data_IF_908626177495
#
_entry.id   IF_908626177495
#
_cell.length_a   1.000
_cell.length_b   1.000
_cell.length_c   1.000
_cell.angle_alpha   90.00
_cell.angle_beta   90.00
_cell.angle_gamma   90.00
#
_symmetry.space_group_name_H-M   'P 1'
#
loop_
_entity.id
_entity.type
_entity.pdbx_description
1 polymer ?
#
# COMPACT_ATOMS: atom_id res chain seq x y z
N UNK A 1 55.20 -33.40 19.02
CA UNK A 1 55.67 -34.82 19.06
C UNK A 1 54.71 -35.57 18.49
N UNK A 2 54.20 -36.19 16.78
CA UNK A 2 54.31 -37.56 16.49
C UNK A 2 53.18 -38.43 17.27
N UNK A 3 52.45 -39.52 16.73
CA UNK A 3 52.15 -39.82 15.58
C UNK A 3 50.34 -40.08 15.65
N UNK A 4 49.65 -41.02 14.88
CA UNK A 4 49.78 -40.85 13.48
C UNK A 4 48.85 -42.37 12.89
N UNK A 5 47.87 -41.87 11.94
CA UNK A 5 47.75 -43.19 10.78
C UNK A 5 46.27 -43.57 11.36
N UNK A 6 45.18 -44.13 10.67
CA UNK A 6 45.37 -44.28 9.07
C UNK A 6 44.10 -44.88 8.24
N UNK A 7 43.27 -44.23 7.18
CA UNK A 7 43.59 -44.97 6.29
C UNK A 7 42.12 -45.08 5.38
N UNK A 8 41.65 -44.98 4.12
CA UNK A 8 42.26 -45.46 3.05
C UNK A 8 41.03 -45.59 1.89
N UNK A 9 41.54 -45.42 0.51
CA UNK A 9 40.86 -45.73 -0.59
C UNK A 9 40.20 -44.56 -1.15
N UNK A 10 40.08 -43.94 -2.59
CA UNK A 10 40.67 -43.76 -3.28
C UNK A 10 40.10 -44.24 -4.92
N UNK A 11 40.13 -43.54 -5.66
CA UNK A 11 39.25 -43.64 -6.86
C UNK A 11 39.34 -42.57 -8.25
N UNK A 12 40.33 -42.54 -8.81
CA UNK A 12 40.89 -41.44 -9.94
C UNK A 12 40.17 -41.56 -11.19
N UNK A 13 39.53 -40.30 -11.40
CA UNK A 13 40.14 -39.56 -12.64
C UNK A 13 40.38 -40.57 -14.15
N UNK A 14 39.82 -39.91 -15.40
CA UNK A 14 39.67 -39.95 -16.57
C UNK A 14 39.54 -38.62 -17.36
N UNK A 15 40.33 -38.39 -18.33
CA UNK A 15 40.67 -37.49 -19.53
C UNK A 15 39.51 -37.16 -20.72
N UNK A 16 39.40 -36.70 -21.56
CA UNK A 16 40.22 -36.00 -22.72
C UNK A 16 39.24 -35.71 -23.89
N UNK A 17 39.27 -34.47 -23.77
CA UNK A 17 40.21 -33.54 -24.84
C UNK A 17 39.21 -33.23 -26.25
N UNK A 18 38.80 -32.24 -26.64
CA UNK A 18 38.88 -31.76 -28.18
C UNK A 18 38.62 -32.29 -29.82
N UNK A 19 38.23 -30.82 -30.95
CA UNK A 19 38.36 -31.24 -32.24
C UNK A 19 37.28 -30.43 -32.00
N UNK A 20 36.82 -29.70 -33.11
CA UNK A 20 37.02 -28.27 -33.75
C UNK A 20 36.69 -28.29 -35.60
N UNK A 21 36.13 -27.52 -36.08
CA UNK A 21 36.06 -27.63 -37.15
C UNK A 21 34.96 -27.18 -38.10
N UNK A 22 34.41 -26.09 -38.61
CA UNK A 22 33.78 -25.32 -39.68
C UNK A 22 32.68 -26.46 -41.07
N UNK A 23 31.71 -25.38 -41.03
CA UNK A 23 31.20 -25.18 -42.14
C UNK A 23 30.84 -26.49 -43.41
N UNK A 24 30.12 -26.62 -43.86
CA UNK A 24 29.04 -25.99 -45.12
C UNK A 24 27.50 -26.33 -45.53
N UNK A 25 27.07 -25.07 -46.22
CA UNK A 25 25.53 -24.98 -46.58
C UNK A 25 25.67 -26.39 -48.12
N UNK A 26 24.36 -27.08 -47.75
CA UNK A 26 23.76 -26.92 -49.06
C UNK A 26 22.16 -27.48 -48.43
N UNK A 27 21.25 -26.71 -49.19
CA UNK A 27 19.50 -26.49 -49.34
C UNK A 27 18.68 -27.12 -49.82
N UNK A 28 17.57 -27.93 -48.87
CA UNK A 28 16.47 -27.96 -50.28
C UNK A 28 15.17 -28.23 -49.15
N UNK A 29 14.05 -27.57 -49.43
CA UNK A 29 12.57 -27.96 -49.07
C UNK A 29 11.86 -28.54 -47.82
N UNK A 30 10.81 -27.92 -47.26
CA UNK A 30 9.85 -28.70 -46.75
C UNK A 30 9.14 -27.73 -45.56
N UNK A 31 8.05 -27.06 -45.98
CA UNK A 31 7.12 -26.13 -44.98
C UNK A 31 6.99 -26.98 -43.80
N UNK A 32 6.92 -26.08 -42.90
CA UNK A 32 6.59 -26.32 -41.35
C UNK A 32 5.01 -26.96 -41.63
N UNK A 33 4.65 -28.14 -40.30
CA UNK A 33 3.47 -28.31 -40.39
C UNK A 33 3.77 -29.12 -38.82
N UNK A 34 2.96 -28.79 -37.69
CA UNK A 34 2.89 -29.41 -36.47
C UNK A 34 1.96 -29.49 -36.13
N UNK A 35 0.74 -30.19 -35.85
CA UNK A 35 -1.11 -30.02 -35.47
C UNK A 35 -0.49 -31.20 -34.70
N UNK A 36 -1.19 -31.20 -33.37
CA UNK A 36 -1.54 -32.47 -32.60
C UNK A 36 -1.24 -33.71 -31.99
N UNK A 37 -0.68 -33.89 -30.91
CA UNK A 37 -1.27 -34.86 -29.74
C UNK A 37 -1.15 -34.59 -28.63
N UNK A 38 -2.02 -33.74 -27.12
CA UNK A 38 -2.93 -34.33 -26.74
C UNK A 38 -2.08 -35.08 -25.22
N UNK A 39 -2.49 -34.85 -24.42
CA UNK A 39 -2.12 -34.73 -22.75
C UNK A 39 -2.94 -34.07 -21.92
N UNK A 40 -4.18 -34.93 -21.22
CA UNK A 40 -5.53 -34.85 -20.48
C UNK A 40 -4.77 -34.15 -19.24
N UNK A 41 -5.36 -32.77 -18.87
CA UNK A 41 -5.24 -32.22 -17.52
C UNK A 41 -6.57 -31.56 -17.28
N UNK A 42 -6.95 -32.11 -15.91
CA UNK A 42 -7.92 -31.62 -15.36
C UNK A 42 -8.65 -30.45 -15.69
N UNK A 43 -10.41 -30.46 -15.99
CA UNK A 43 -11.32 -29.81 -15.79
C UNK A 43 -11.14 -29.47 -14.33
N UNK A 44 -10.65 -27.88 -14.20
CA UNK A 44 -11.06 -26.64 -13.15
C UNK A 44 -12.05 -26.04 -13.52
N UNK A 45 -13.33 -25.67 -13.26
CA UNK A 45 -13.90 -24.93 -13.61
C UNK A 45 -13.59 -23.39 -13.79
N UNK A 46 -13.94 -22.94 -14.43
CA UNK A 46 -13.39 -20.92 -14.92
C UNK A 46 -13.78 -20.57 -13.52
N UNK A 47 -13.48 -20.32 -12.45
CA UNK A 47 -14.36 -19.09 -11.69
C UNK A 47 -14.13 -18.03 -12.45
N UNK A 48 -14.95 -17.58 -13.10
CA UNK A 48 -15.45 -16.28 -13.14
C UNK A 48 -14.14 -15.04 -12.31
N UNK A 49 -13.64 -14.72 -13.19
CA UNK A 49 -12.58 -14.18 -13.13
C UNK A 49 -12.86 -12.67 -12.33
N UNK A 50 -13.40 -12.52 -11.44
CA UNK A 50 -14.20 -11.31 -11.09
C UNK A 50 -12.76 -9.94 -11.34
N UNK A 51 -13.10 -9.08 -12.70
CA UNK A 51 -12.44 -7.99 -12.85
C UNK A 51 -12.86 -6.88 -12.24
N UNK A 52 -12.42 -6.44 -11.42
CA UNK A 52 -13.02 -5.48 -10.14
C UNK A 52 -12.64 -4.52 -11.78
N UNK A 53 -13.52 -3.80 -12.18
CA UNK A 53 -13.60 -2.05 -11.94
C UNK A 53 -12.50 -1.83 -11.66
N UNK A 54 -11.80 -0.76 -12.76
CA UNK A 54 -10.61 0.20 -12.17
C UNK A 54 -10.94 0.80 -11.18
N UNK A 55 -9.94 0.76 -9.77
CA UNK A 55 -10.74 1.24 -8.40
C UNK A 55 -10.56 2.44 -8.43
N UNK A 56 -12.65 2.91 -8.54
CA UNK A 56 -13.02 4.41 -8.06
C UNK A 56 -12.31 4.71 -6.95
N UNK A 57 -11.19 6.10 -7.34
CA UNK A 57 -10.98 6.71 -6.36
C UNK A 57 -11.89 7.19 -4.86
N UNK A 58 -11.33 6.47 -4.07
CA UNK A 58 -12.11 6.72 -2.69
C UNK A 58 -11.94 7.47 -2.34
N UNK A 59 -13.47 8.26 -1.99
CA UNK A 59 -13.72 9.55 -1.43
C UNK A 59 -14.05 9.26 0.68
N UNK A 60 -13.22 8.56 1.51
CA UNK A 60 -13.77 8.37 2.46
C UNK A 60 -13.43 9.38 3.61
N UNK A 61 -13.14 10.53 2.89
CA UNK A 61 -13.19 12.05 4.02
C UNK A 61 -14.42 11.83 4.26
N UNK A 62 -15.46 11.82 3.32
CA UNK A 62 -16.74 12.18 3.51
C UNK A 62 -17.62 11.14 4.73
N UNK A 63 -17.10 9.90 4.61
CA UNK A 63 -17.45 9.09 5.96
C UNK A 63 -17.59 9.42 6.96
N UNK A 64 -16.13 10.50 7.54
CA UNK A 64 -15.46 10.70 9.14
C UNK A 64 -16.20 12.25 9.04
N UNK A 65 -16.92 12.67 8.34
CA UNK A 65 -17.17 14.41 8.67
C UNK A 65 -18.33 14.24 8.98
N UNK A 66 -18.52 15.13 9.59
CA UNK A 66 -20.23 15.78 10.08
C UNK A 66 -21.14 16.39 9.00
N UNK A 67 -22.39 15.61 9.18
CA UNK A 67 -23.26 16.73 8.11
C UNK A 67 -23.30 18.22 8.95
N UNK A 68 -23.61 18.93 7.96
CA UNK A 68 -23.04 20.20 8.46
C UNK A 68 -22.35 21.04 9.01
N UNK A 69 -21.56 20.30 8.96
CA UNK A 69 -20.09 20.76 9.93
C UNK A 69 -19.72 22.17 9.54
N UNK A 70 -19.19 22.87 10.80
CA UNK A 70 -18.48 24.07 10.88
C UNK A 70 -17.36 24.47 9.12
N UNK A 71 -17.74 25.36 8.44
CA UNK A 71 -16.37 25.66 7.68
C UNK A 71 -15.22 25.66 7.90
N UNK A 72 -14.19 24.73 7.54
CA UNK A 72 -12.70 25.01 7.78
C UNK A 72 -12.27 26.13 6.54
N UNK A 73 -11.16 26.68 6.68
CA UNK A 73 -10.03 27.24 5.82
C UNK A 73 -10.24 26.29 4.64
N UNK A 74 -10.00 26.65 3.39
CA UNK A 74 -9.40 26.04 2.54
C UNK A 74 -7.91 26.14 2.47
N UNK A 75 -7.33 25.10 2.42
CA UNK A 75 -5.31 25.11 2.45
C UNK A 75 -4.98 24.67 1.19
N UNK A 76 -4.10 25.85 1.04
CA UNK A 76 -3.19 25.80 -0.57
C UNK A 76 -1.80 25.03 -0.31
N UNK A 77 -0.93 25.31 0.97
CA UNK A 77 -0.11 25.47 1.29
C UNK A 77 0.32 24.26 2.54
N UNK A 78 1.56 23.91 2.82
CA UNK A 78 1.04 22.43 3.47
C UNK A 78 1.77 23.37 5.24
N UNK A 79 2.46 24.83 4.97
CA UNK A 79 2.31 25.72 6.19
C UNK A 79 1.56 25.71 6.64
N UNK A 80 0.34 25.95 6.03
CA UNK A 80 -0.75 26.61 6.83
C UNK A 80 -1.37 25.32 7.83
N UNK A 81 -1.01 24.37 7.83
CA UNK A 81 -1.41 22.96 8.25
C UNK A 81 -0.35 21.65 8.95
N UNK A 82 1.20 22.18 8.87
CA UNK A 82 2.16 21.36 9.20
C UNK A 82 2.22 21.05 10.05
N UNK A 83 2.00 21.91 11.48
CA UNK A 83 1.53 22.28 12.70
C UNK A 83 1.13 20.97 13.37
N UNK A 84 -0.37 20.54 12.54
CA UNK A 84 -1.14 19.69 12.86
C UNK A 84 -0.91 18.96 12.31
N UNK A 85 -0.36 18.23 11.05
CA UNK A 85 -0.15 17.01 10.71
C UNK A 85 1.02 16.43 11.78
N UNK A 86 2.11 17.52 12.01
CA UNK A 86 3.29 16.87 13.61
C UNK A 86 2.70 16.70 14.43
N UNK A 87 1.72 17.06 14.80
CA UNK A 87 1.36 17.06 16.13
C UNK A 87 0.29 16.12 16.08
N UNK A 88 -0.14 15.58 15.22
CA UNK A 88 -1.35 14.28 15.13
C UNK A 88 -0.47 13.43 14.90
N UNK A 89 0.72 13.41 13.85
CA UNK A 89 1.55 12.03 14.25
C UNK A 89 1.89 12.32 15.21
N UNK A 90 2.59 13.10 16.26
CA UNK A 90 3.46 12.31 17.49
C UNK A 90 2.33 12.20 18.41
N UNK A 91 1.08 12.46 18.45
CA UNK A 91 0.12 11.85 19.24
C UNK A 91 0.20 10.41 19.00
N UNK A 92 -0.02 10.12 17.86
CA UNK A 92 -0.39 8.39 17.84
C UNK A 92 0.96 7.62 17.72
N UNK A 93 2.20 8.18 17.25
CA UNK A 93 3.05 7.51 16.93
C UNK A 93 4.43 7.64 18.38
N UNK A 94 4.02 8.83 19.43
CA UNK A 94 5.01 9.13 20.54
C UNK A 94 6.13 9.77 19.60
N UNK A 95 6.49 9.69 18.16
CA UNK A 95 7.57 10.03 17.71
C UNK A 95 7.47 11.40 16.89
N UNK A 96 8.75 12.22 16.04
CA UNK A 96 8.63 13.34 15.70
C UNK A 96 8.25 13.01 14.07
N UNK A 97 7.10 13.81 13.52
CA UNK A 97 6.98 13.67 11.82
C UNK A 97 8.09 13.84 11.04
N UNK A 98 8.63 12.35 10.09
CA UNK A 98 9.85 12.38 9.70
C UNK A 98 9.98 13.19 8.64
N UNK A 99 10.32 14.33 8.70
CA UNK A 99 10.33 15.55 7.18
C UNK A 99 11.44 14.89 6.44
N UNK A 100 12.79 14.05 6.89
CA UNK A 100 13.71 14.07 6.27
C UNK A 100 13.32 12.39 4.88
N UNK A 101 12.46 11.73 5.49
CA UNK A 101 11.51 10.81 4.80
C UNK A 101 10.13 10.62 4.09
N UNK A 102 9.80 12.06 4.48
CA UNK A 102 8.17 12.03 3.67
C UNK A 102 7.71 13.70 3.50
N UNK A 103 7.73 13.64 2.00
CA UNK A 103 7.20 14.97 1.68
C UNK A 103 6.29 14.90 1.44
N UNK A 104 5.00 15.86 1.74
CA UNK A 104 4.20 16.52 1.47
C UNK A 104 3.98 17.73 0.32
N UNK A 105 3.51 17.57 -0.83
CA UNK A 105 2.86 19.05 -1.21
C UNK A 105 1.68 18.72 -1.95
N UNK A 106 0.84 20.52 -1.84
CA UNK A 106 -0.30 20.69 -2.07
C UNK A 106 -0.30 21.00 -3.19
N UNK A 107 -0.97 20.67 -4.29
CA UNK A 107 -1.26 21.61 -5.38
C UNK A 107 -2.59 21.89 -6.10
N UNK A 108 -2.94 22.52 -6.73
CA UNK A 108 -4.77 23.33 -7.73
C UNK A 108 -4.83 21.94 -8.18
N UNK A 109 -6.37 21.82 -8.53
CA UNK A 109 -6.56 20.41 -8.90
C UNK A 109 -5.92 20.39 -10.05
N UNK A 110 -6.05 21.64 -11.33
CA UNK A 110 -5.92 21.37 -12.29
C UNK A 110 -4.55 20.90 -12.82
N UNK A 111 -3.47 21.45 -11.72
CA UNK A 111 -2.19 20.82 -12.04
C UNK A 111 -1.83 19.10 -11.36
N UNK A 112 -2.83 19.28 -10.29
CA UNK A 112 -3.21 17.36 -10.15
C UNK A 112 -3.38 16.39 -11.39
N UNK A 113 -4.69 17.12 -11.53
CA UNK A 113 -4.96 15.95 -12.85
C UNK A 113 -3.89 16.28 -14.12
N UNK A 114 -2.99 16.48 -14.43
CA UNK A 114 -2.08 16.27 -14.96
C UNK A 114 -1.05 15.11 -15.04
N UNK A 115 -0.94 15.19 -14.16
CA UNK A 115 -0.39 13.48 -13.80
C UNK A 115 -0.76 12.25 -13.28
N UNK A 116 -2.22 12.90 -12.58
CA UNK A 116 -3.13 11.83 -12.05
C UNK A 116 -4.82 12.09 -12.54
N UNK A 117 -5.06 11.82 -14.26
CA UNK A 117 -6.09 11.57 -14.36
C UNK A 117 -7.85 11.54 -13.48
N UNK A 118 -7.02 10.30 -12.69
CA UNK A 118 -8.50 9.66 -11.89
C UNK A 118 -8.83 10.77 -10.63
N UNK A 119 -9.81 10.27 -10.33
CA UNK A 119 -10.92 11.49 -9.69
C UNK A 119 -10.54 11.10 -8.18
N UNK A 120 -9.03 10.90 -7.55
CA UNK A 120 -8.26 11.01 -6.41
C UNK A 120 -8.26 12.43 -6.03
N UNK A 121 -8.50 12.49 -4.53
CA UNK A 121 -7.71 13.56 -3.53
C UNK A 121 -6.16 13.95 -3.25
N UNK A 122 -5.68 12.29 -3.49
CA UNK A 122 -4.53 12.55 -2.81
C UNK A 122 -3.74 11.04 -3.76
N UNK A 123 -2.63 11.20 -3.95
CA UNK A 123 -1.45 9.77 -4.26
C UNK A 123 -0.39 10.28 -3.30
N UNK A 124 0.26 8.86 -2.92
CA UNK A 124 1.66 8.53 -2.46
C UNK A 124 2.12 7.56 -3.13
N UNK A 125 3.94 8.20 -3.13
CA UNK A 125 4.79 7.51 -3.78
C UNK A 125 5.80 6.78 -2.99
N UNK A 126 5.55 5.67 -2.58
CA UNK A 126 6.30 5.08 -1.48
C UNK A 126 7.70 4.42 -1.69
N UNK A 127 8.76 5.67 -0.98
CA UNK A 127 10.14 4.93 -0.85
C UNK A 127 10.64 4.07 0.32
N UNK A 128 10.14 4.19 1.25
CA UNK A 128 10.16 3.14 2.51
C UNK A 128 11.13 2.61 2.32
N UNK A 129 12.49 3.00 3.33
CA UNK A 129 13.90 2.13 3.38
C UNK A 129 14.77 2.14 2.26
N UNK A 130 14.02 2.96 1.07
CA UNK A 130 15.10 3.24 -0.30
C UNK A 130 14.89 4.75 -0.58
N UNK A 131 14.56 5.87 -0.12
CA UNK A 131 14.43 7.01 -0.54
C UNK A 131 13.30 8.19 0.36
N UNK A 132 12.97 9.18 -0.40
CA UNK A 132 11.96 9.69 0.54
C UNK A 132 10.47 9.68 -0.25
N UNK A 133 9.84 9.30 0.30
CA UNK A 133 8.60 8.95 0.34
C UNK A 133 7.76 10.44 -0.53
N UNK A 134 6.78 9.97 -1.08
CA UNK A 134 5.93 11.57 -1.63
C UNK A 134 4.34 11.55 -2.03
N UNK A 135 4.40 12.65 -0.67
CA UNK A 135 2.51 12.35 -0.91
C UNK A 135 2.29 13.99 -1.25
N UNK A 136 1.27 13.72 -2.26
CA UNK A 136 0.48 14.62 -3.42
C UNK A 136 -0.78 14.95 -3.40
N UNK A 137 -1.08 15.88 -2.43
CA UNK A 137 -2.37 15.60 -2.25
C UNK A 137 -3.39 17.13 -3.03
N UNK A 138 -4.22 17.11 -3.70
CA UNK A 138 -5.45 18.50 -4.08
C UNK A 138 -5.95 19.72 -2.85
N UNK A 139 -5.08 20.79 -2.61
CA UNK A 139 -6.29 21.60 -2.31
C UNK A 139 -7.43 21.23 -1.57
N UNK A 140 -7.88 21.38 -0.25
CA UNK A 140 -9.34 21.20 -0.28
C UNK A 140 -9.32 22.03 1.17
N UNK A 141 -10.90 21.86 1.80
CA UNK A 141 -11.63 22.34 3.01
C UNK A 141 -10.21 21.68 4.08
N UNK A 142 -9.68 22.24 4.96
CA UNK A 142 -8.30 21.56 6.00
C UNK A 142 -9.24 20.06 6.79
N UNK A 143 -10.22 20.31 7.12
CA UNK A 143 -10.57 18.66 7.69
C UNK A 143 -10.66 17.69 6.33
N UNK A 144 -10.88 17.88 5.32
CA UNK A 144 -10.72 16.66 3.94
C UNK A 144 -9.75 16.68 3.67
N UNK A 145 -8.91 17.44 3.45
CA UNK A 145 -7.46 17.60 3.26
C UNK A 145 -6.59 16.81 4.24
N UNK A 146 -6.44 17.03 5.62
CA UNK A 146 -6.31 16.27 6.85
C UNK A 146 -6.57 14.98 6.33
N UNK A 147 -7.88 14.14 6.05
CA UNK A 147 -8.23 13.59 6.12
C UNK A 147 -7.53 12.10 4.88
N UNK A 148 -7.58 13.09 3.66
CA UNK A 148 -6.37 12.21 2.89
C UNK A 148 -5.22 12.51 3.41
N UNK A 149 -4.60 13.01 3.23
CA UNK A 149 -2.95 13.36 4.32
C UNK A 149 -2.62 11.97 5.10
N UNK A 150 -3.73 11.64 5.96
CA UNK A 150 -3.57 10.77 7.20
C UNK A 150 -3.66 9.57 6.46
N UNK A 151 -4.59 9.45 5.14
CA UNK A 151 -4.47 7.93 5.03
C UNK A 151 -3.29 7.64 3.43
N UNK A 152 -2.93 8.63 3.12
CA UNK A 152 -1.46 8.37 2.28
C UNK A 152 -0.59 8.96 3.19
N UNK A 153 -0.32 8.90 4.06
CA UNK A 153 0.91 9.02 5.43
C UNK A 153 0.90 6.99 5.90
N UNK A 154 -0.14 6.25 5.96
CA UNK A 154 -0.83 5.45 6.39
C UNK A 154 0.31 4.52 5.09
N UNK A 155 -0.03 5.06 4.18
CA UNK A 155 0.87 3.53 3.00
C UNK A 155 2.86 3.89 3.07
N UNK A 156 3.11 5.33 3.32
CA UNK A 156 4.45 5.23 2.93
C UNK A 156 5.22 5.33 4.37
N UNK A 157 4.17 5.14 5.69
CA UNK A 157 5.01 4.54 6.47
C UNK A 157 5.54 3.25 6.89
N UNK A 158 5.37 2.27 6.06
CA UNK A 158 5.61 1.19 5.94
C UNK A 158 5.67 0.37 4.35
N UNK A 159 6.42 -1.10 4.41
CA UNK A 159 6.62 -0.82 3.13
C UNK A 159 5.29 -1.48 2.25
N UNK A 160 5.04 -1.17 1.18
CA UNK A 160 4.23 -1.41 -0.17
C UNK A 160 3.82 -2.74 0.72
N UNK A 161 2.39 -3.40 0.71
CA UNK A 161 2.02 -4.89 0.81
C UNK A 161 1.68 -5.36 -0.75
N UNK A 162 2.29 -6.74 -0.77
CA UNK A 162 2.05 -7.36 -2.39
C UNK A 162 0.31 -7.46 -2.47
N UNK A 163 -0.82 -7.37 -1.56
CA UNK A 163 -1.71 -7.71 -1.41
C UNK A 163 -2.45 -6.36 -1.40
N UNK A 164 -2.98 -6.27 -2.80
CA UNK A 164 -3.44 -4.65 -2.87
C UNK A 164 -4.73 -4.20 -1.91
N UNK A 165 -5.59 -5.20 -1.03
CA UNK A 165 -6.36 -4.93 0.00
C UNK A 165 -6.03 -4.70 1.33
N UNK A 166 -4.86 -5.71 1.40
CA UNK A 166 -4.17 -5.80 2.68
C UNK A 166 -3.16 -4.10 2.77
N UNK A 167 -3.02 -3.53 1.54
CA UNK A 167 -2.44 -2.07 1.63
C UNK A 167 -3.43 -1.05 2.09
N UNK A 168 -4.49 -1.28 1.37
CA UNK A 168 -5.45 -0.61 1.35
C UNK A 168 -6.08 0.18 2.97
N UNK A 169 -6.37 -1.56 4.06
CA UNK A 169 -6.77 -2.00 4.60
C UNK A 169 -5.08 -1.27 6.46
N UNK A 170 -4.41 -1.84 5.72
CA UNK A 170 -3.05 -0.82 6.40
C UNK A 170 -3.56 1.12 6.40
N UNK A 171 -3.54 1.29 5.36
CA UNK A 171 -3.65 2.97 4.85
C UNK A 171 -4.90 3.50 5.62
N UNK A 172 -6.25 2.77 6.05
CA UNK A 172 -7.37 2.78 6.81
C UNK A 172 -7.13 2.42 8.39
N UNK A 173 -6.58 1.76 8.74
CA UNK A 173 -5.91 1.55 9.90
C UNK A 173 -5.26 3.03 10.37
N UNK A 174 -4.26 3.32 9.84
CA UNK A 174 -3.67 4.57 10.05
C UNK A 174 -4.79 5.69 9.99
N UNK A 175 -5.35 6.22 8.87
CA UNK A 175 -6.25 6.80 8.85
C UNK A 175 -7.10 7.22 9.61
N UNK A 176 -7.88 5.69 10.39
CA UNK A 176 -8.99 5.84 11.23
C UNK A 176 -8.00 6.30 12.80
N UNK A 177 -6.98 5.99 13.32
CA UNK A 177 -6.12 6.63 14.09
C UNK A 177 -6.14 7.43 14.13
N UNK A 178 -5.85 8.45 13.26
CA UNK A 178 -5.27 9.64 12.90
C UNK A 178 -6.47 10.48 12.83
N UNK A 179 -7.69 10.00 12.72
CA UNK A 179 -8.88 10.79 12.84
C UNK A 179 -9.59 10.99 14.09
N UNK A 180 -9.52 9.60 14.68
CA UNK A 180 -9.66 9.61 16.36
C UNK A 180 -8.76 10.68 16.69
N UNK A 181 -7.30 10.77 16.53
CA UNK A 181 -6.55 11.45 17.41
C UNK A 181 -6.79 12.81 17.38
N UNK A 182 -7.22 13.33 16.03
CA UNK A 182 -7.29 14.76 15.91
C UNK A 182 -8.65 15.15 16.56
N UNK A 183 -9.99 14.45 16.60
CA UNK A 183 -11.30 14.86 17.44
C UNK A 183 -11.04 14.83 18.75
N UNK A 184 -10.13 13.56 19.53
CA UNK A 184 -9.91 13.34 20.75
C UNK A 184 -9.49 14.87 21.30
N UNK A 185 -8.17 14.96 20.81
CA UNK A 185 -7.19 15.61 21.06
C UNK A 185 -8.30 17.42 20.49
N UNK A 186 -9.29 17.59 19.66
CA UNK A 186 -9.20 18.98 19.17
C UNK A 186 -8.25 19.44 18.39
N UNK A 187 -7.29 19.09 17.62
CA UNK A 187 -6.31 19.24 16.68
C UNK A 187 -6.67 20.03 16.05
N UNK A 188 -6.43 21.38 15.95
CA UNK A 188 -6.73 22.34 14.91
C UNK A 188 -8.14 22.91 14.92
N UNK A 189 -9.03 22.41 16.14
CA UNK A 189 -10.21 22.68 16.27
C UNK A 189 -11.35 22.05 15.49
N UNK A 190 -10.92 21.07 15.18
CA UNK A 190 -11.94 20.27 14.10
C UNK A 190 -12.43 19.06 14.84
N UNK A 191 -12.59 18.86 16.49
CA UNK A 191 -13.66 17.91 16.65
C UNK A 191 -14.82 17.82 16.28
N UNK A 192 -15.72 19.36 16.45
CA UNK A 192 -16.79 19.42 15.56
C UNK A 192 -17.24 18.81 14.17
N UNK A 193 -16.07 18.99 12.90
CA UNK A 193 -15.68 18.35 12.06
C UNK A 193 -16.00 16.84 12.07
N UNK A 194 -15.68 15.80 12.56
CA UNK A 194 -15.43 14.74 12.71
C UNK A 194 -16.66 13.73 13.49
N UNK A 195 -16.79 13.16 13.06
CA UNK A 195 -18.18 12.08 13.72
C UNK A 195 -17.08 10.92 14.03
N UNK A 196 -17.59 9.96 15.44
CA UNK A 196 -17.02 8.84 15.95
C UNK A 196 -16.85 7.88 14.86
N UNK A 197 -18.04 7.78 14.81
CA UNK A 197 -18.30 6.08 14.35
C UNK A 197 -18.79 6.82 12.24
N UNK A 198 -17.47 6.30 11.53
CA UNK A 198 -18.39 6.81 10.13
C UNK A 198 -19.55 6.35 9.11
N UNK A 199 -20.18 7.00 8.60
CA UNK A 199 -21.21 6.55 8.15
C UNK A 199 -20.89 5.39 7.19
N UNK A 200 -22.27 4.22 7.05
CA UNK A 200 -21.96 3.23 6.07
C UNK A 200 -22.65 3.44 5.00
N UNK A 201 -21.81 3.12 3.85
CA UNK A 201 -22.41 3.49 2.60
C UNK A 201 -21.98 2.77 1.38
N UNK A 202 -21.90 1.47 1.49
CA UNK A 202 -22.06 0.20 0.47
C UNK A 202 -20.54 -0.33 1.02
N UNK A 203 -19.88 -0.80 -0.79
CA UNK A 203 -18.96 -2.12 -1.03
C UNK A 203 -17.34 -1.50 -0.24
N UNK A 204 -17.29 -0.28 0.11
CA UNK A 204 -16.24 -0.07 1.25
C UNK A 204 -16.30 -0.22 2.51
N UNK A 205 -17.23 -1.07 2.55
CA UNK A 205 -17.52 -1.25 3.86
C UNK A 205 -15.96 -2.58 4.23
N UNK A 206 -15.63 -3.39 2.99
CA UNK A 206 -15.08 -4.73 3.21
C UNK A 206 -13.52 -4.74 4.03
N UNK A 207 -12.74 -3.38 3.52
CA UNK A 207 -11.33 -3.10 4.53
C UNK A 207 -11.79 -2.25 5.89
N UNK A 208 -12.86 -1.74 6.17
CA UNK A 208 -12.95 -0.58 6.80
C UNK A 208 -13.53 -1.28 7.73
N UNK A 209 -14.64 -2.51 7.87
CA UNK A 209 -15.18 -3.40 8.79
C UNK A 209 -14.02 -4.60 9.13
N UNK A 210 -12.95 -4.38 7.87
CA UNK A 210 -12.15 -5.34 8.56
C UNK A 210 -10.94 -5.12 9.49
N UNK A 211 -10.98 -3.62 9.84
CA UNK A 211 -10.19 -2.79 10.75
C UNK A 211 -11.27 -2.72 11.92
N UNK A 212 -12.53 -2.30 11.41
CA UNK A 212 -13.33 -2.23 12.78
C UNK A 212 -13.81 -3.59 13.50
N UNK A 213 -13.73 -4.25 12.91
CA UNK A 213 -13.58 -6.01 13.20
C UNK A 213 -12.33 -6.20 14.02
N UNK A 214 -11.27 -6.11 13.19
CA UNK A 214 -10.00 -6.46 14.13
C UNK A 214 -9.80 -5.42 15.62
N UNK A 215 -10.63 -4.02 15.50
CA UNK A 215 -10.84 -3.09 16.95
C UNK A 215 -11.90 -3.77 17.78
N UNK A 216 -13.01 -4.62 17.10
CA UNK A 216 -13.89 -4.96 18.15
C UNK A 216 -13.31 -6.26 19.29
N UNK A 217 -11.78 -6.64 18.98
CA UNK A 217 -11.02 -7.80 19.85
C UNK A 217 -10.42 -6.55 20.63
N UNK A 218 -10.54 -5.43 21.14
CA UNK A 218 -9.65 -4.21 22.13
C UNK A 218 -8.69 -3.66 21.47
N UNK A 219 -7.95 -4.29 20.01
CA UNK A 219 -7.28 -3.66 19.32
C UNK A 219 -7.31 -1.88 18.93
N UNK A 220 -6.35 -1.12 19.46
CA UNK A 220 -6.70 0.17 18.57
C UNK A 220 -6.03 0.27 17.32
N UNK A 221 -6.82 0.77 16.66
CA UNK A 221 -6.34 1.48 15.19
C UNK A 221 -5.14 1.38 14.44
N UNK A 222 -4.35 1.99 15.25
CA UNK A 222 -2.66 1.94 15.00
C UNK A 222 -2.02 0.86 15.57
N UNK A 223 -2.34 0.02 16.35
CA UNK A 223 -2.10 -1.67 16.62
C UNK A 223 -2.63 -2.25 15.49
N UNK A 224 -3.64 -1.77 14.45
CA UNK A 224 -4.07 -2.73 13.62
C UNK A 224 -3.10 -2.81 12.66
N UNK A 225 -3.03 -1.33 12.84
CA UNK A 225 -1.98 -0.66 11.62
C UNK A 225 -0.61 -1.03 11.61
N UNK A 226 0.02 -1.57 12.55
CA UNK A 226 1.55 -2.18 12.85
C UNK A 226 1.43 -3.32 12.61
N UNK A 227 0.00 -4.04 13.33
CA UNK A 227 0.32 -5.98 12.41
C UNK A 227 0.18 -5.55 11.32
N UNK A 228 -0.28 -5.25 10.25
CA UNK A 228 -0.56 -5.11 8.71
C UNK A 228 0.30 -4.89 7.77
N UNK A 229 0.97 -4.05 9.06
CA UNK A 229 2.79 -2.76 8.49
C UNK A 229 3.75 -4.24 8.09
N UNK A 230 3.72 -5.34 9.31
CA UNK A 230 4.77 -6.33 9.46
C UNK A 230 4.04 -7.20 8.78
N UNK A 231 3.02 -7.22 8.08
CA UNK A 231 2.81 -8.57 7.23
C UNK A 231 1.95 -9.21 7.74
N UNK A 232 1.41 -9.24 8.95
CA UNK A 232 0.46 -10.08 9.77
C UNK A 232 -0.82 -9.84 8.87
N UNK A 233 -1.20 -11.08 7.79
CA UNK A 233 -2.08 -10.48 6.42
C UNK A 233 -3.22 -10.94 7.52
N UNK A 234 -4.68 -10.91 6.52
CA UNK A 234 -5.75 -11.10 7.27
C UNK A 234 -6.04 -12.82 7.14
N UNK A 235 -5.72 -13.48 7.53
CA UNK A 235 -6.26 -15.12 7.63
C UNK A 235 -7.51 -15.38 7.64
N UNK A 236 -8.23 -14.28 8.23
CA UNK A 236 -9.55 -14.93 9.10
C UNK A 236 -11.05 -14.22 7.90
N UNK A 237 -10.82 -14.03 7.04
CA UNK A 237 -11.99 -13.55 6.07
C UNK A 237 -11.78 -14.76 4.80
N UNK A 238 -12.08 -16.37 4.44
CA UNK A 238 -12.48 -17.03 3.92
C UNK A 238 -13.74 -17.55 3.81
#
# INVERSE_FOLDING_TARGET
MNYGCGGGYSGTASYCAAGGGYSQSYSTSGSYLCNTASYMGSSYSTKAEYTMPETPSFQITESFLTENRPLTPMISNLGEIKDIIHQTFQKITGQDFPEDAIKIKICDEKQFRQFQPANVLGISYNKYGKGISEIIAVQDHMDRLLLTIGHEIGHVLSPTLPNLKDEEAKAHAFSIAWIETIRENNIGGLRPNIIPNPAHNGIHDAAFDFVKYLMQTGTSAFDVFKTLAHGLTSMIAR
#
